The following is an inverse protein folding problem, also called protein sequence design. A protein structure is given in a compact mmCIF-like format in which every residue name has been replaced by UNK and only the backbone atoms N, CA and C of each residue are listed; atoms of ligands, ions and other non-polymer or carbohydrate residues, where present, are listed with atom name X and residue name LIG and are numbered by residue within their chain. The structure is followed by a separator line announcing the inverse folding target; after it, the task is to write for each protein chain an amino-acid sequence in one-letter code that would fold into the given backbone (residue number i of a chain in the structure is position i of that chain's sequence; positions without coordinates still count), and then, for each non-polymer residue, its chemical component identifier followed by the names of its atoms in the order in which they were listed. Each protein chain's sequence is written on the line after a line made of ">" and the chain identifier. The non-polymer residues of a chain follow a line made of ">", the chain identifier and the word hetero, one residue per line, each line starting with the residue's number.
data_IF_980880337826
#
_entry.id   IF_980880337826
#
_cell.length_a   1.000
_cell.length_b   1.000
_cell.length_c   1.000
_cell.angle_alpha   90.00
_cell.angle_beta   90.00
_cell.angle_gamma   90.00
#
_symmetry.space_group_name_H-M   'P 1'
#
loop_
_entity.id
_entity.type
_entity.pdbx_description
1 polymer ?
#
# COMPACT_ATOMS: atom_id res chain seq x y z
N UNK A 1 -11.07 -4.15 4.48
CA UNK A 1 -11.88 -2.70 5.14
C UNK A 1 -12.10 -1.26 4.64
N UNK A 2 -10.69 -1.14 4.50
CA UNK A 2 -10.76 0.21 4.54
C UNK A 2 -10.24 0.82 3.21
N UNK A 3 -10.98 -0.37 1.70
CA UNK A 3 -10.48 -0.11 0.67
C UNK A 3 -10.98 1.51 -0.03
N UNK A 4 -12.12 1.54 0.76
CA UNK A 4 -12.92 3.15 -0.29
C UNK A 4 -11.83 3.98 -0.02
N UNK A 5 -11.96 4.09 1.61
CA UNK A 5 -11.08 5.31 2.21
C UNK A 5 -9.67 5.67 1.53
N UNK A 6 -8.41 4.82 1.26
CA UNK A 6 -7.67 4.62 0.89
C UNK A 6 -7.43 4.97 -0.54
N UNK A 7 -8.60 4.05 -1.16
CA UNK A 7 -8.69 4.52 -2.55
C UNK A 7 -9.04 5.89 -2.83
N UNK A 8 -9.71 6.65 -2.22
CA UNK A 8 -9.81 7.75 -1.93
C UNK A 8 -8.89 8.91 -1.60
N UNK A 9 -8.09 8.65 -0.80
CA UNK A 9 -6.65 9.38 -0.22
C UNK A 9 -6.04 9.09 -2.00
N UNK A 10 -5.83 7.66 -2.39
CA UNK A 10 -4.99 7.66 -3.34
C UNK A 10 -4.90 8.62 -4.51
N UNK A 11 -6.36 8.33 -4.59
CA UNK A 11 -6.40 8.85 -6.26
C UNK A 11 -6.48 10.55 -6.01
N UNK A 12 -7.03 11.37 -4.87
CA UNK A 12 -6.73 12.32 -4.57
C UNK A 12 -5.43 13.15 -4.44
N UNK A 13 -4.05 12.26 -4.25
CA UNK A 13 -3.41 12.54 -4.08
C UNK A 13 -2.47 12.16 -5.53
N UNK A 14 -2.73 11.26 -6.27
CA UNK A 14 -2.69 11.18 -7.36
C UNK A 14 -3.34 12.76 -8.58
N UNK A 15 -3.76 13.43 -8.47
CA UNK A 15 -4.51 14.17 -9.07
C UNK A 15 -3.78 15.15 -8.10
N UNK A 16 -3.28 15.29 -7.16
CA UNK A 16 -2.19 16.54 -6.49
C UNK A 16 -1.25 16.60 -7.14
N UNK A 17 -0.14 15.25 -7.62
CA UNK A 17 0.91 15.35 -7.95
C UNK A 17 1.28 15.83 -9.71
N UNK A 18 0.13 15.01 -10.18
CA UNK A 18 -0.33 14.89 -11.17
C UNK A 18 -0.31 16.78 -11.81
N UNK A 19 -1.22 17.14 -11.10
CA UNK A 19 -1.11 18.89 -10.98
C UNK A 19 0.32 19.49 -11.07
N UNK A 20 0.52 19.60 -9.82
CA UNK A 20 2.07 20.15 -9.51
C UNK A 20 3.04 19.34 -11.07
N UNK A 21 2.81 18.21 -11.42
CA UNK A 21 3.79 18.04 -12.81
C UNK A 21 3.23 19.21 -13.77
N UNK A 22 2.09 19.58 -14.00
CA UNK A 22 1.76 19.94 -15.20
C UNK A 22 1.19 18.69 -16.27
N UNK A 23 0.84 18.11 -16.06
CA UNK A 23 0.16 17.44 -16.44
C UNK A 23 -1.26 17.27 -17.21
N UNK A 24 -1.27 17.54 -18.28
CA UNK A 24 -3.22 17.55 -18.84
C UNK A 24 -3.58 16.36 -19.15
N UNK A 25 -3.06 15.06 -18.79
CA UNK A 25 -4.11 13.22 -19.03
C UNK A 25 -2.54 12.48 -18.16
N UNK A 26 -3.52 12.09 -17.28
CA UNK A 26 -2.87 11.02 -16.77
C UNK A 26 -2.90 9.47 -17.33
N UNK A 27 -1.39 8.90 -18.15
CA UNK A 27 -1.62 7.42 -18.95
C UNK A 27 -1.51 6.45 -17.88
N UNK A 28 -1.05 6.39 -16.89
CA UNK A 28 -0.80 4.94 -16.08
C UNK A 28 -0.23 5.30 -14.67
N UNK A 29 -0.72 5.06 -13.65
CA UNK A 29 -0.55 4.97 -12.62
C UNK A 29 -0.57 3.89 -11.79
N UNK A 30 1.38 4.09 -10.91
CA UNK A 30 1.36 2.50 -10.25
C UNK A 30 2.02 2.73 -8.98
N UNK A 31 0.73 1.99 -8.18
CA UNK A 31 0.64 2.26 -7.03
C UNK A 31 1.00 0.46 -6.36
N UNK A 32 2.29 1.05 -5.59
CA UNK A 32 2.68 -0.03 -4.59
C UNK A 32 1.96 -0.03 -3.35
N UNK A 33 0.89 -1.58 -2.72
CA UNK A 33 0.06 -1.60 -1.63
C UNK A 33 1.16 -2.67 -0.91
N UNK A 34 1.52 -2.20 0.31
CA UNK A 34 2.20 -2.99 1.20
C UNK A 34 1.77 -3.77 1.70
N UNK A 35 2.07 -5.43 1.85
CA UNK A 35 1.72 -6.47 2.61
C UNK A 35 0.73 -6.45 4.22
N UNK A 36 1.17 -5.55 4.91
CA UNK A 36 0.82 -5.49 5.74
C UNK A 36 -0.48 -4.58 5.91
N UNK A 37 -1.28 -4.32 4.99
CA UNK A 37 -2.33 -3.33 4.93
C UNK A 37 -3.35 -4.20 4.50
N UNK A 38 -2.90 -5.60 4.46
CA UNK A 38 -4.29 -6.82 4.05
C UNK A 38 -5.37 -6.39 3.80
N UNK A 39 -5.20 -5.76 2.55
CA UNK A 39 -5.93 -5.28 1.44
C UNK A 39 -6.76 -6.24 0.13
N UNK A 40 -8.08 -6.67 0.14
CA UNK A 40 -8.43 -7.08 -0.77
C UNK A 40 -7.92 -6.58 -2.07
N UNK A 41 -7.15 -6.74 -2.76
CA UNK A 41 -6.66 -6.41 -3.88
C UNK A 41 -7.69 -5.83 -5.34
N UNK A 42 -8.65 -7.03 -5.36
CA UNK A 42 -9.75 -6.88 -6.23
C UNK A 42 -10.61 -5.61 -5.92
N UNK A 43 -10.85 -6.00 -4.67
CA UNK A 43 -12.00 -4.36 -4.34
C UNK A 43 -10.93 -3.29 -4.21
N UNK A 44 -9.78 -3.44 -4.05
CA UNK A 44 -9.31 -2.14 -4.04
C UNK A 44 -8.84 -1.40 -5.20
N UNK A 45 -8.89 -2.31 -6.41
CA UNK A 45 -8.68 -1.72 -7.79
C UNK A 45 -9.91 -1.70 -8.23
N UNK A 46 -10.97 -2.28 -7.69
CA UNK A 46 -12.21 -1.40 -8.40
C UNK A 46 -12.50 -0.24 -7.91
N UNK A 47 -12.15 0.23 -6.23
CA UNK A 47 -12.52 1.40 -6.10
C UNK A 47 -12.07 2.29 -6.76
N UNK A 48 -10.46 2.13 -7.17
CA UNK A 48 -9.63 2.69 -7.27
C UNK A 48 -10.06 3.66 -9.05
N UNK A 49 -10.84 2.51 -9.79
CA UNK A 49 -11.38 2.51 -11.28
C UNK A 49 -12.72 3.39 -10.97
N UNK A 50 -13.38 3.36 -9.71
CA UNK A 50 -14.56 3.99 -10.07
C UNK A 50 -14.33 5.14 -9.20
N UNK A 51 -13.46 5.08 -8.97
CA UNK A 51 -13.19 6.89 -8.44
C UNK A 51 -12.69 7.44 -8.63
N UNK A 52 -11.38 6.74 -10.19
CA UNK A 52 -10.65 7.91 -10.89
C UNK A 52 -12.15 8.44 -12.18
N UNK A 53 -12.99 7.32 -12.10
CA UNK A 53 -13.99 7.89 -13.12
C UNK A 53 -15.29 9.00 -12.63
N UNK A 54 -15.26 8.57 -11.38
CA UNK A 54 -15.95 10.02 -10.68
C UNK A 54 -15.09 10.91 -10.85
N UNK A 55 -13.96 11.52 -10.53
CA UNK A 55 -13.38 12.28 -10.37
C UNK A 55 -12.81 12.95 -12.14
N UNK A 56 -13.24 11.78 -13.09
CA UNK A 56 -13.07 12.15 -14.52
C UNK A 56 -13.75 13.60 -14.60
N UNK A 57 -14.43 14.22 -14.59
CA UNK A 57 -15.42 15.43 -14.62
C UNK A 57 -14.05 16.59 -15.51
N UNK A 58 -12.84 16.22 -14.90
CA UNK A 58 -11.90 17.50 -15.72
C UNK A 58 -10.69 16.67 -16.70
N UNK A 59 -11.05 15.22 -17.03
CA UNK A 59 -10.51 14.33 -17.97
C UNK A 59 -9.05 13.97 -17.53
N UNK A 60 -8.63 14.49 -16.49
CA UNK A 60 -7.18 14.15 -16.00
C UNK A 60 -6.90 12.28 -16.12
N UNK A 61 -8.24 11.62 -15.63
CA UNK A 61 -7.64 10.52 -15.24
C UNK A 61 -8.80 9.97 -15.81
N UNK A 62 -9.26 10.20 -16.72
CA UNK A 62 -10.36 9.46 -17.41
C UNK A 62 -9.51 8.46 -18.13
N UNK A 63 -8.61 8.17 -18.57
CA UNK A 63 -8.00 7.00 -19.17
C UNK A 63 -6.86 6.40 -18.45
N UNK A 64 -6.44 6.91 -17.44
CA UNK A 64 -5.36 6.44 -16.49
C UNK A 64 -5.48 4.82 -16.38
N UNK A 65 -4.62 4.43 -16.40
CA UNK A 65 -4.98 2.63 -16.34
C UNK A 65 -3.87 2.81 -14.91
N UNK A 66 -4.67 2.01 -13.81
CA UNK A 66 -4.19 1.98 -12.64
C UNK A 66 -3.79 0.62 -12.21
N UNK A 67 -1.82 0.77 -11.72
CA UNK A 67 -1.60 -0.79 -12.10
C UNK A 67 -1.22 -1.13 -10.44
N UNK A 68 -1.96 -1.97 -9.60
CA UNK A 68 -1.13 -2.19 -8.20
C UNK A 68 -0.08 -3.37 -8.31
N UNK A 69 0.56 -3.26 -7.47
CA UNK A 69 1.80 -3.99 -7.50
C UNK A 69 1.53 -4.12 -6.10
N UNK A 70 2.13 -5.20 -5.26
CA UNK A 70 2.01 -5.81 -3.87
C UNK A 70 3.38 -5.84 -3.57
N UNK A 71 3.91 -5.62 -2.76
CA UNK A 71 5.13 -5.16 -1.92
C UNK A 71 4.51 -6.08 -0.80
N UNK A 72 6.00 -6.96 -1.22
CA UNK A 72 5.89 -8.30 0.88
C UNK A 72 6.25 -7.11 1.74
N UNK A 73 6.00 -7.82 2.93
CA UNK A 73 6.82 -6.63 3.87
C UNK A 73 8.12 -7.50 4.40
N UNK A 74 9.04 -6.71 4.55
CA UNK A 74 10.23 -7.45 5.43
C UNK A 74 10.35 -6.80 6.28
N UNK A 75 11.23 -7.38 7.68
CA UNK A 75 11.58 -6.91 8.85
C UNK A 75 12.75 -7.33 9.29
N UNK A 76 13.50 -6.19 9.66
CA UNK A 76 14.80 -6.43 10.51
C UNK A 76 14.93 -6.79 11.77
N UNK A 77 15.46 -7.35 12.44
CA UNK A 77 16.04 -7.12 14.34
C UNK A 77 16.76 -6.19 14.19
N UNK A 78 16.62 -5.88 15.37
CA UNK A 78 17.58 -4.47 15.70
C UNK A 78 18.67 -5.42 16.69
N UNK A 79 18.05 -6.24 17.52
CA UNK A 79 19.13 -6.73 18.28
C UNK A 79 20.04 -8.19 17.56
N UNK A 80 19.63 -8.66 16.75
CA UNK A 80 21.07 -9.95 15.61
C UNK A 80 20.67 -9.69 14.44
N UNK A 81 20.32 -8.12 13.95
CA UNK A 81 20.10 -7.66 12.64
C UNK A 81 19.38 -8.94 11.39
N UNK A 82 18.80 -10.03 11.76
CA UNK A 82 18.27 -11.31 10.91
C UNK A 82 17.07 -10.46 10.35
N UNK A 83 16.78 -10.88 8.99
CA UNK A 83 16.12 -10.49 8.23
C UNK A 83 14.82 -11.53 7.86
N UNK A 84 13.69 -11.19 7.88
CA UNK A 84 12.74 -12.09 7.44
C UNK A 84 11.50 -11.73 6.90
N UNK A 85 10.68 -12.34 5.99
CA UNK A 85 9.01 -12.02 5.72
C UNK A 85 8.06 -12.07 6.16
N UNK A 86 7.28 -11.39 6.01
CA UNK A 86 5.95 -11.63 6.91
C UNK A 86 5.04 -12.76 6.78
N UNK A 87 5.29 -13.46 5.53
CA UNK A 87 5.14 -14.87 5.09
C UNK A 87 5.00 -16.02 6.32
N UNK A 88 6.13 -15.67 6.67
CA UNK A 88 7.15 -16.58 7.44
C UNK A 88 6.54 -16.55 9.18
N UNK A 89 5.64 -15.44 9.53
CA UNK A 89 5.39 -15.23 10.92
C UNK A 89 4.35 -15.89 10.89
N UNK A 90 3.33 -16.83 10.38
CA UNK A 90 2.08 -17.24 11.24
C UNK A 90 1.41 -17.07 11.71
N UNK A 91 0.69 -16.08 11.80
CA UNK A 91 -0.42 -15.09 12.09
C UNK A 91 -1.90 -15.52 12.15
N UNK A 92 -2.50 -15.98 12.92
CA UNK A 92 -3.96 -16.10 13.37
C UNK A 92 -4.50 -15.20 12.06
N UNK A 93 -5.74 -15.38 11.78
CA UNK A 93 -6.76 -13.91 11.52
C UNK A 93 -6.75 -13.02 12.11
N UNK A 94 -7.22 -13.08 13.41
CA UNK A 94 -7.27 -11.96 13.77
C UNK A 94 -6.20 -11.10 14.66
N UNK A 95 -4.90 -11.50 14.52
CA UNK A 95 -3.53 -10.98 14.43
C UNK A 95 -3.45 -10.62 13.20
N UNK A 96 -3.83 -11.16 11.87
CA UNK A 96 -3.54 -10.45 10.63
C UNK A 96 -4.63 -9.25 10.43
N UNK A 97 -5.64 -8.97 11.25
CA UNK A 97 -6.37 -7.93 11.24
C UNK A 97 -6.18 -7.20 12.26
N UNK A 98 -5.67 -7.33 13.14
CA UNK A 98 -5.11 -6.19 13.93
C UNK A 98 -3.95 -5.66 13.15
N UNK A 99 -3.24 -6.09 12.44
CA UNK A 99 -2.00 -5.77 12.13
C UNK A 99 -2.06 -4.86 10.46
N UNK A 100 -3.62 -5.37 10.08
CA UNK A 100 -4.33 -4.34 9.03
C UNK A 100 -4.67 -2.89 9.76
N UNK A 101 -5.49 -3.15 10.76
CA UNK A 101 -5.62 -1.78 11.26
C UNK A 101 -4.67 -0.50 12.01
N UNK A 102 -3.61 -1.39 12.20
CA UNK A 102 -2.01 -0.79 12.93
C UNK A 102 -1.14 -1.50 12.71
N UNK A 103 -0.24 -1.17 11.54
CA UNK A 103 0.81 -1.81 11.53
C UNK A 103 2.00 -1.97 12.61
N UNK A 104 1.79 -0.84 13.77
CA UNK A 104 2.65 -0.63 14.46
C UNK A 104 2.60 -2.23 15.53
N UNK A 105 0.92 -2.56 15.50
CA UNK A 105 0.75 -3.99 16.66
C UNK A 105 1.61 -4.71 16.45
N UNK A 106 2.28 -5.06 14.90
CA UNK A 106 2.98 -6.15 14.63
C UNK A 106 4.26 -6.48 15.94
N UNK A 107 4.31 -5.91 16.61
CA UNK A 107 5.48 -5.84 17.49
C UNK A 107 4.76 -6.61 18.96
N UNK A 108 3.62 -6.63 18.75
CA UNK A 108 2.75 -7.23 19.80
C UNK A 108 2.54 -8.72 19.47
N UNK A 109 2.70 -9.28 18.21
CA UNK A 109 2.54 -10.56 17.49
C UNK A 109 3.44 -11.40 16.85
N UNK A 110 4.44 -10.67 16.53
CA UNK A 110 5.58 -10.92 15.44
C UNK A 110 6.91 -11.16 16.42
N UNK A 111 8.37 -12.01 16.61
CA UNK A 111 9.31 -12.32 17.20
C UNK A 111 10.29 -12.42 16.24
N UNK A 112 11.60 -12.07 16.04
CA UNK A 112 12.81 -12.45 15.37
C UNK A 112 12.75 -13.65 15.42
N UNK A 113 12.64 -14.50 14.26
CA UNK A 113 12.27 -16.13 14.34
C UNK A 113 14.22 -16.56 15.16
N UNK A 114 15.00 -15.84 14.94
CA UNK A 114 16.35 -16.30 15.43
C UNK A 114 16.52 -16.14 16.93
N UNK A 115 16.54 -14.62 17.61
CA UNK A 115 16.39 -14.23 18.46
C UNK A 115 15.34 -14.28 19.44
N UNK A 116 14.25 -13.84 19.36
CA UNK A 116 13.02 -14.28 19.93
C UNK A 116 12.53 -12.62 20.26
N UNK A 117 13.41 -11.73 19.94
CA UNK A 117 12.93 -10.37 20.40
C UNK A 117 12.08 -10.33 19.45
N UNK A 118 11.26 -8.77 20.66
CA UNK A 118 10.11 -8.06 19.49
C UNK A 118 10.46 -6.62 19.37
N UNK A 119 11.83 -6.66 19.16
CA UNK A 119 12.33 -5.63 18.95
C UNK A 119 12.90 -5.44 17.22
N UNK A 120 12.13 -5.06 16.30
CA UNK A 120 12.61 -4.95 14.97
C UNK A 120 11.82 -4.18 14.29
N UNK A 121 12.24 -3.54 13.03
CA UNK A 121 11.85 -2.61 12.17
C UNK A 121 11.19 -3.10 11.18
N UNK A 122 9.96 -2.56 10.26
CA UNK A 122 9.80 -2.85 8.88
C UNK A 122 10.55 -2.52 8.14
N UNK A 123 11.15 -3.18 6.66
CA UNK A 123 12.03 -2.56 5.93
C UNK A 123 10.70 -2.25 4.80
N UNK A 124 9.76 -2.78 4.45
CA UNK A 124 9.17 -2.50 3.61
C UNK A 124 7.71 -3.31 3.60
N UNK A 125 6.76 -2.98 2.82
CA UNK A 125 5.55 -3.58 2.71
C UNK A 125 4.22 -2.98 3.79
N UNK A 126 4.97 -1.53 4.20
CA UNK A 126 3.64 -0.93 5.13
C UNK A 126 3.24 -0.06 4.40
N UNK A 127 2.19 0.43 4.04
CA UNK A 127 1.64 1.41 3.78
C UNK A 127 1.22 1.31 2.46
N UNK A 128 0.69 2.17 1.77
CA UNK A 128 0.49 2.53 0.54
C UNK A 128 0.90 3.13 -0.61
N UNK A 129 1.73 3.10 -1.56
CA UNK A 129 2.10 4.29 -1.93
C UNK A 129 2.41 4.38 -3.62
N UNK A 130 2.15 5.86 -3.87
CA UNK A 130 2.23 6.31 -5.56
C UNK A 130 3.73 6.02 -6.23
N UNK A 131 4.15 5.05 -6.74
CA UNK A 131 5.30 4.58 -7.25
C UNK A 131 5.55 5.54 -8.23
N UNK A 132 4.66 5.71 -9.30
CA UNK A 132 4.93 6.01 -10.45
C UNK A 132 3.67 6.67 -11.26
N UNK A 133 3.73 8.25 -11.92
CA UNK A 133 2.62 8.62 -12.86
C UNK A 133 3.68 8.82 -13.86
N UNK A 134 2.63 8.29 -14.99
CA UNK A 134 2.61 8.84 -16.43
C UNK A 134 1.35 9.47 -16.51
N UNK A 135 2.38 10.43 -17.80
CA UNK A 135 0.95 11.26 -18.59
C UNK A 135 2.11 12.24 -19.23
N UNK A 136 0.78 12.99 -20.06
CA UNK A 136 1.25 14.14 -21.18
C UNK A 136 1.12 15.88 -20.60
N UNK A 137 1.38 15.82 -20.76
CA UNK A 137 1.58 17.89 -20.53
C UNK A 137 0.72 19.02 -21.89
#
# INVERSE_FOLDING_TARGET
>A
MHEWALAEAVIEAAIEESRKAGLQAVTEILVKVGELQQLELELFQSAMDELANEYATDTLLKHARIILEPEPALFKCRVCDHEWAFKAANLQADEGEAVHFAPEVAHAYLRCPECKSPDFEVLQGRGVTIQRIKGTT
#
